data_IF_266024608207
#
_entry.id   IF_266024608207
#
_cell.length_a   1.000
_cell.length_b   1.000
_cell.length_c   1.000
_cell.angle_alpha   90.00
_cell.angle_beta   90.00
_cell.angle_gamma   90.00
#
_symmetry.space_group_name_H-M   'P 1'
#
loop_
_entity.id
_entity.type
_entity.pdbx_description
1 polymer ?
#
# COMPACT_ATOMS: atom_id res chain seq x y z
N UNK A 1 -3.74 20.92 -17.83
CA UNK A 1 -4.85 21.22 -17.24
C UNK A 1 -5.60 20.47 -15.46
N UNK A 2 -5.83 21.67 -14.63
CA UNK A 2 -6.22 20.74 -13.31
C UNK A 2 -8.11 20.25 -12.96
N UNK A 3 -8.08 19.41 -12.75
CA UNK A 3 -9.15 18.46 -12.58
C UNK A 3 -9.43 18.33 -11.22
N UNK A 4 -10.99 17.94 -10.99
CA UNK A 4 -11.68 17.56 -9.78
C UNK A 4 -10.31 16.40 -8.83
N UNK A 5 -9.77 15.82 -9.72
CA UNK A 5 -9.27 14.85 -8.95
C UNK A 5 -7.71 15.34 -8.86
N UNK A 6 -7.03 16.51 -9.49
CA UNK A 6 -6.12 17.26 -8.58
C UNK A 6 -5.86 17.91 -7.10
N UNK A 7 -6.71 18.13 -6.80
CA UNK A 7 -7.32 18.77 -5.48
C UNK A 7 -7.17 17.87 -4.31
N UNK A 8 -5.78 18.32 -3.97
CA UNK A 8 -5.66 17.97 -2.78
C UNK A 8 -6.61 18.26 -1.27
N UNK A 9 -7.01 17.46 -0.54
CA UNK A 9 -7.82 17.69 0.87
C UNK A 9 -6.72 17.90 1.95
N UNK A 10 -5.67 17.93 1.29
CA UNK A 10 -4.82 18.45 2.61
C UNK A 10 -4.94 20.39 2.78
N UNK A 11 -4.40 20.37 4.11
CA UNK A 11 -4.67 21.64 4.86
C UNK A 11 -2.92 21.89 5.35
N UNK A 12 -2.81 23.38 6.15
CA UNK A 12 -1.38 23.61 6.70
C UNK A 12 -1.53 22.42 8.03
N UNK A 13 -2.73 22.28 8.52
CA UNK A 13 -2.43 21.57 9.71
C UNK A 13 -3.02 20.02 9.46
N UNK A 14 -3.36 19.82 8.48
CA UNK A 14 -3.12 18.20 8.30
C UNK A 14 -2.49 17.54 6.63
N UNK A 15 -1.73 17.05 6.80
CA UNK A 15 -1.19 16.62 5.48
C UNK A 15 -1.47 14.94 4.79
N UNK A 16 -1.84 14.27 3.63
CA UNK A 16 -1.80 13.25 3.73
C UNK A 16 -0.64 12.67 2.75
N UNK A 17 -0.44 11.42 3.45
CA UNK A 17 0.72 10.85 2.71
C UNK A 17 0.59 10.67 1.35
N UNK A 18 1.52 11.13 0.65
CA UNK A 18 1.97 10.49 -0.95
C UNK A 18 2.93 9.61 -0.91
N UNK A 19 2.83 9.33 -2.14
CA UNK A 19 4.48 8.15 -2.50
C UNK A 19 5.76 9.33 -2.55
N UNK A 20 6.82 8.57 -2.16
CA UNK A 20 7.89 9.84 -2.14
C UNK A 20 9.27 9.36 -3.17
N UNK A 21 8.96 10.87 -4.53
CA UNK A 21 9.99 10.25 -5.47
C UNK A 21 11.28 10.65 -4.95
N UNK A 22 11.73 11.08 -3.91
CA UNK A 22 13.27 10.84 -2.94
C UNK A 22 13.82 9.35 -2.80
N UNK A 23 12.90 8.64 -2.35
CA UNK A 23 13.01 7.55 -1.58
C UNK A 23 12.44 6.50 -2.77
N UNK A 24 13.14 6.67 -3.94
CA UNK A 24 12.53 5.55 -5.78
C UNK A 24 14.76 5.28 -5.63
N UNK A 25 14.07 3.87 -5.38
CA UNK A 25 15.36 2.90 -5.30
C UNK A 25 15.32 2.16 -6.89
N UNK A 26 16.49 2.21 -7.47
CA UNK A 26 17.30 1.42 -8.40
C UNK A 26 17.01 2.24 -9.52
N UNK A 27 15.87 2.07 -10.26
CA UNK A 27 15.41 2.75 -11.18
C UNK A 27 13.99 4.04 -10.82
N UNK A 28 14.79 5.08 -11.58
CA UNK A 28 13.58 6.26 -11.62
C UNK A 28 12.19 6.19 -11.99
N UNK A 29 11.00 5.90 -11.11
CA UNK A 29 9.51 5.85 -11.05
C UNK A 29 9.33 7.18 -11.80
N UNK A 30 8.34 7.17 -12.53
CA UNK A 30 7.52 8.42 -13.10
C UNK A 30 6.29 8.50 -12.09
N UNK A 31 5.95 9.86 -11.49
CA UNK A 31 4.90 10.15 -10.18
C UNK A 31 4.02 11.09 -11.36
N UNK A 32 2.73 10.66 -11.03
CA UNK A 32 2.01 12.05 -11.02
C UNK A 32 0.30 12.23 -10.58
N UNK A 33 -0.76 12.65 -10.76
CA UNK A 33 -1.54 12.88 -9.76
C UNK A 33 -1.17 12.55 -8.30
N UNK A 34 -0.73 14.07 -8.18
CA UNK A 34 -0.06 14.14 -6.21
C UNK A 34 0.80 13.35 -6.10
N UNK A 35 1.76 12.78 -6.42
CA UNK A 35 2.41 11.56 -5.95
C UNK A 35 1.62 10.85 -5.70
N UNK A 36 0.63 10.10 -5.69
CA UNK A 36 -0.26 9.01 -5.82
C UNK A 36 -0.38 7.91 -6.68
N UNK A 37 0.15 8.71 -8.20
CA UNK A 37 0.50 7.49 -9.09
C UNK A 37 1.83 7.68 -9.75
N UNK A 38 1.99 6.13 -9.68
CA UNK A 38 3.30 6.04 -9.82
C UNK A 38 3.45 5.05 -10.84
N UNK A 39 4.01 4.92 -11.93
CA UNK A 39 4.72 4.18 -13.12
C UNK A 39 5.98 3.75 -12.84
N UNK A 40 6.58 2.53 -12.89
CA UNK A 40 7.60 1.96 -12.87
C UNK A 40 8.56 1.89 -13.94
N UNK A 41 9.95 1.86 -14.19
CA UNK A 41 10.60 2.12 -15.15
C UNK A 41 10.74 0.20 -15.48
N UNK A 42 11.16 0.34 -17.05
CA UNK A 42 11.11 -1.09 -17.56
C UNK A 42 11.74 -1.82 -17.48
N UNK A 43 13.25 -0.99 -16.88
CA UNK A 43 14.42 -2.17 -16.25
C UNK A 43 15.38 -0.67 -16.02
N UNK A 44 16.15 -1.45 -14.72
CA UNK A 44 15.75 -2.73 -13.80
C UNK A 44 14.88 -2.54 -12.58
N UNK A 45 14.66 -3.23 -11.84
CA UNK A 45 13.53 -3.12 -10.52
C UNK A 45 13.50 -1.54 -10.03
N UNK A 46 12.53 -1.07 -9.58
CA UNK A 46 12.09 0.06 -9.11
C UNK A 46 11.11 -0.65 -7.51
N UNK A 47 11.45 0.34 -6.55
CA UNK A 47 10.60 0.86 -5.69
C UNK A 47 10.55 2.14 -5.20
N UNK A 48 8.95 1.87 -4.58
CA UNK A 48 8.55 3.57 -4.11
C UNK A 48 7.94 3.45 -2.69
N UNK A 49 8.17 4.15 -1.92
CA UNK A 49 7.94 4.12 -0.31
C UNK A 49 7.08 5.44 -0.29
N UNK A 50 5.96 5.55 0.79
CA UNK A 50 5.37 6.54 0.96
C UNK A 50 6.56 7.81 1.88
N UNK A 51 5.90 8.80 1.87
CA UNK A 51 6.24 10.02 2.65
C UNK A 51 6.17 10.24 3.92
N UNK A 52 5.42 9.25 4.72
CA UNK A 52 4.92 9.46 6.18
C UNK A 52 5.37 7.63 6.01
N UNK A 53 6.13 7.91 7.03
CA UNK A 53 6.12 6.21 8.05
C UNK A 53 4.98 6.02 8.82
N UNK A 54 4.16 4.79 9.09
CA UNK A 54 3.51 4.47 10.03
C UNK A 54 3.97 3.89 11.14
N UNK A 55 3.52 4.21 12.47
CA UNK A 55 4.72 4.22 13.97
C UNK A 55 3.97 2.70 14.29
N UNK A 56 4.79 1.86 15.24
CA UNK A 56 4.22 0.58 15.66
C UNK A 56 2.55 0.24 16.48
N UNK A 57 2.44 1.42 16.65
CA UNK A 57 0.80 1.27 17.41
C UNK A 57 0.30 1.88 16.48
N UNK A 58 0.32 3.03 15.61
CA UNK A 58 -1.02 3.51 14.87
C UNK A 58 -1.70 2.05 13.59
N UNK A 59 -2.77 2.47 13.64
CA UNK A 59 -3.61 1.31 13.05
C UNK A 59 -3.97 2.14 11.36
N UNK A 60 -3.53 1.59 10.18
CA UNK A 60 -3.72 2.37 9.26
C UNK A 60 -4.76 1.69 7.84
N UNK A 61 -5.82 2.35 7.44
CA UNK A 61 -6.38 2.20 6.10
C UNK A 61 -5.65 2.51 5.09
N UNK A 62 -5.73 1.98 3.64
CA UNK A 62 -5.16 2.55 2.29
C UNK A 62 -6.19 1.92 1.29
N UNK A 63 -5.94 2.01 0.35
CA UNK A 63 -6.46 1.32 -0.92
C UNK A 63 -5.07 1.82 -2.16
N UNK A 64 -5.45 1.06 -3.15
CA UNK A 64 -4.86 1.03 -4.33
C UNK A 64 -5.00 -0.12 -4.95
N UNK A 65 -4.74 0.22 -6.65
CA UNK A 65 -5.33 -0.38 -7.76
C UNK A 65 -4.22 -0.65 -8.44
N UNK A 66 -3.98 -1.67 -9.69
CA UNK A 66 -3.32 -1.30 -10.86
C UNK A 66 -4.03 -0.75 -11.81
N UNK A 67 -2.88 0.18 -12.43
CA UNK A 67 -3.72 0.80 -13.92
C UNK A 67 -3.46 0.03 -14.92
N UNK A 68 -2.17 -0.60 -14.85
CA UNK A 68 -1.95 -1.78 -16.18
C UNK A 68 -1.17 -3.11 -15.03
N UNK A 69 -1.63 -4.18 -15.58
CA UNK A 69 -1.21 -5.45 -15.00
C UNK A 69 -0.11 -6.09 -16.10
N UNK A 70 1.26 -6.85 -15.50
CA UNK A 70 2.20 -7.46 -16.12
C UNK A 70 2.62 -8.79 -15.50
N UNK A 71 1.73 -9.54 -15.70
CA UNK A 71 1.73 -10.78 -15.70
C UNK A 71 2.27 -11.27 -14.72
N UNK A 72 2.52 -10.43 -13.19
CA UNK A 72 3.05 -10.72 -11.79
C UNK A 72 4.05 -10.24 -11.30
N UNK A 73 4.37 -8.77 -12.36
CA UNK A 73 5.19 -8.11 -11.83
C UNK A 73 5.65 -6.93 -10.91
N UNK A 74 4.02 -6.66 -11.41
CA UNK A 74 3.61 -5.39 -10.33
C UNK A 74 3.48 -5.62 -8.73
N UNK A 75 3.59 -5.03 -8.17
CA UNK A 75 3.76 -5.24 -6.82
C UNK A 75 2.85 -4.05 -6.17
N UNK A 76 1.92 -4.53 -4.94
CA UNK A 76 1.81 -2.99 -3.85
C UNK A 76 1.45 -3.78 -2.67
N UNK A 77 1.78 -3.27 -1.69
CA UNK A 77 2.07 -4.03 -0.50
C UNK A 77 2.62 -2.93 0.69
N UNK A 78 3.18 -3.59 1.54
CA UNK A 78 4.21 -2.88 2.78
C UNK A 78 5.30 -3.11 2.79
N UNK A 79 6.20 -2.15 3.48
CA UNK A 79 7.69 -2.26 3.66
C UNK A 79 8.03 -1.45 5.02
N UNK A 80 8.95 -2.30 6.19
CA UNK A 80 9.66 -1.58 6.98
C UNK A 80 10.81 -0.89 6.60
N UNK A 81 11.56 -1.08 5.60
CA UNK A 81 12.90 0.18 5.27
C UNK A 81 12.99 -1.10 3.81
N UNK A 82 12.83 -0.18 2.69
CA UNK A 82 13.49 -0.69 1.37
C UNK A 82 15.37 -0.22 1.65
N UNK A 83 15.51 -1.50 1.15
CA UNK A 83 17.14 -1.63 1.04
C UNK A 83 17.68 -0.88 0.05
N UNK A 84 18.18 0.10 0.54
CA UNK A 84 19.19 1.20 -0.34
C UNK A 84 20.62 -0.38 -0.48
N UNK A 85 20.68 -0.85 -1.44
CA UNK A 85 21.95 -1.61 -1.74
C UNK A 85 22.10 -3.35 -1.97
N UNK A 86 20.88 -3.33 -1.83
CA UNK A 86 20.30 -4.73 -2.27
C UNK A 86 20.44 -4.85 -3.87
N UNK A 87 21.87 -6.02 -4.22
CA UNK A 87 21.97 -5.95 -5.32
C UNK A 87 20.61 -6.07 -6.55
N UNK A 88 21.12 -4.89 -7.23
CA UNK A 88 19.87 -5.26 -8.55
C UNK A 88 20.20 -6.28 -9.74
N UNK A 89 19.80 -7.21 -9.16
CA UNK A 89 20.14 -8.42 -9.86
C UNK A 89 19.14 -10.04 -9.52
N UNK A 90 18.60 -10.58 -9.81
CA UNK A 90 17.69 -11.39 -9.15
C UNK A 90 16.10 -11.00 -8.73
N UNK A 91 16.01 -12.36 -7.67
CA UNK A 91 14.99 -12.27 -6.62
C UNK A 91 14.71 -11.55 -5.60
N UNK A 92 15.89 -10.58 -5.41
CA UNK A 92 16.37 -9.87 -3.99
C UNK A 92 15.31 -8.72 -4.65
N UNK A 93 14.83 -7.90 -5.64
CA UNK A 93 14.29 -7.19 -6.65
C UNK A 93 12.70 -7.25 -5.78
N UNK A 94 11.52 -8.21 -5.65
CA UNK A 94 10.22 -7.92 -5.29
C UNK A 94 10.22 -7.09 -3.69
N UNK A 95 9.07 -6.58 -3.04
CA UNK A 95 8.80 -5.87 -1.88
C UNK A 95 8.85 -6.88 -0.81
N UNK A 96 8.28 -8.48 -0.76
CA UNK A 96 7.86 -9.07 -0.30
C UNK A 96 9.61 -9.64 0.43
N UNK A 97 10.62 -9.32 -0.70
CA UNK A 97 12.21 -9.78 -0.15
C UNK A 97 12.71 -8.80 0.41
N UNK A 98 11.82 -7.22 0.71
CA UNK A 98 12.37 -6.87 1.69
C UNK A 98 11.81 -6.94 3.22
N UNK A 99 12.51 -6.31 3.88
CA UNK A 99 12.56 -6.41 5.60
C UNK A 99 10.95 -6.29 5.86
N UNK A 100 10.28 -6.87 6.81
CA UNK A 100 8.60 -6.94 6.77
C UNK A 100 8.12 -6.94 5.36
N UNK A 101 8.47 -7.10 4.64
CA UNK A 101 7.68 -6.62 3.31
C UNK A 101 6.32 -7.80 2.97
N UNK A 102 5.16 -7.12 2.63
CA UNK A 102 4.27 -7.79 2.68
C UNK A 102 3.78 -7.26 1.47
N UNK A 103 3.45 -7.83 0.12
CA UNK A 103 2.80 -7.40 -0.90
C UNK A 103 1.68 -8.16 -1.88
N UNK A 104 0.76 -7.51 -2.25
CA UNK A 104 -0.22 -8.41 -3.87
C UNK A 104 0.55 -7.75 -4.65
N UNK A 105 0.84 -9.42 -5.94
CA UNK A 105 1.15 -8.88 -7.16
C UNK A 105 0.05 -8.38 -7.98
N UNK A 106 -0.10 -8.09 -9.48
CA UNK A 106 -0.45 -7.89 -10.30
C UNK A 106 -2.00 -9.04 -10.74
N UNK A 107 -1.43 -10.49 -10.46
CA UNK A 107 -1.85 -11.52 -10.46
C UNK A 107 -3.04 -11.67 -9.42
N UNK A 108 -3.14 -10.97 -8.01
CA UNK A 108 -3.61 -11.26 -7.30
C UNK A 108 -3.67 -12.24 -6.31
N UNK A 109 -1.80 -12.44 -6.14
CA UNK A 109 -1.36 -13.15 -5.40
C UNK A 109 -0.70 -12.58 -4.10
N UNK A 110 -1.01 -13.13 -3.33
CA UNK A 110 -0.13 -12.39 -2.07
C UNK A 110 0.84 -13.01 -1.26
N UNK A 111 1.94 -12.22 -1.39
CA UNK A 111 3.39 -12.73 -0.99
C UNK A 111 4.09 -11.98 0.24
N UNK A 112 4.24 -12.75 0.66
CA UNK A 112 5.12 -11.84 2.22
C UNK A 112 5.63 -13.28 3.27
N UNK A 113 6.96 -12.43 3.65
CA UNK A 113 8.13 -13.44 4.03
C UNK A 113 9.17 -13.76 3.47
N UNK A 114 9.63 -13.58 2.25
CA UNK A 114 9.91 -13.98 1.26
C UNK A 114 9.54 -15.16 0.09
N UNK A 115 8.37 -15.70 0.51
CA UNK A 115 7.51 -16.48 -0.36
C UNK A 115 6.04 -16.17 -0.55
N UNK A 116 5.16 -17.17 -1.22
CA UNK A 116 3.86 -16.91 -1.58
C UNK A 116 3.74 -17.53 -0.45
N UNK A 117 2.46 -16.60 0.11
CA UNK A 117 1.31 -17.25 0.90
C UNK A 117 0.48 -18.52 0.79
N UNK A 118 0.17 -18.56 -0.41
CA UNK A 118 -1.11 -19.69 -0.69
C UNK A 118 -2.29 -18.84 -0.89
N UNK A 119 -2.44 -17.26 -0.62
CA UNK A 119 -3.66 -17.09 -0.53
C UNK A 119 -3.66 -15.87 -1.72
N UNK A 120 -4.80 -15.52 -2.57
CA UNK A 120 -4.68 -14.91 -3.75
C UNK A 120 -6.67 -14.03 -3.72
N UNK A 121 -6.17 -13.27 -4.21
CA UNK A 121 -7.45 -12.44 -4.32
C UNK A 121 -8.15 -12.59 -4.93
N UNK A 122 -7.68 -13.46 -5.71
CA UNK A 122 -8.36 -14.00 -7.16
C UNK A 122 -8.05 -13.06 -8.47
N UNK A 123 -8.38 -12.96 -9.64
CA UNK A 123 -7.29 -12.11 -10.80
C UNK A 123 -7.76 -10.82 -10.78
N UNK A 124 -7.03 -9.83 -10.99
CA UNK A 124 -7.27 -8.32 -10.46
C UNK A 124 -7.55 -8.01 -12.01
N UNK A 125 -8.10 -7.19 -12.48
CA UNK A 125 -8.48 -5.99 -13.16
C UNK A 125 -7.74 -4.77 -12.56
N UNK A 126 -8.36 -3.66 -13.87
CA UNK A 126 -7.79 -2.12 -13.42
C UNK A 126 -8.66 -1.29 -12.91
N UNK A 127 -9.73 -2.17 -12.70
CA UNK A 127 -10.91 -1.69 -11.91
C UNK A 127 -11.25 -2.15 -10.71
N UNK A 128 -10.30 -3.16 -10.46
CA UNK A 128 -10.22 -4.04 -9.08
C UNK A 128 -9.32 -2.88 -7.88
N UNK A 129 -9.87 -2.46 -6.63
CA UNK A 129 -9.16 -1.72 -6.03
C UNK A 129 -8.72 -2.79 -4.46
N UNK A 130 -7.64 -3.12 -4.04
CA UNK A 130 -6.93 -3.35 -2.91
C UNK A 130 -7.21 -2.61 -1.85
N UNK A 131 -7.42 -3.38 -0.90
CA UNK A 131 -8.27 -2.68 0.72
C UNK A 131 -7.17 -3.07 1.66
N UNK A 132 -6.49 -2.47 1.87
CA UNK A 132 -4.80 -2.65 3.32
C UNK A 132 -5.85 -2.43 4.54
N UNK A 133 -5.28 -2.71 5.66
CA UNK A 133 -5.58 -2.49 6.81
C UNK A 133 -4.66 -3.14 8.06
N UNK A 134 -3.57 -2.09 8.21
CA UNK A 134 -2.57 -2.88 9.29
C UNK A 134 -2.73 -2.24 10.36
N UNK A 135 -2.79 -3.41 11.34
CA UNK A 135 -2.89 -2.76 12.66
C UNK A 135 -1.19 -3.14 13.52
N UNK A 136 -0.56 -2.02 13.86
CA UNK A 136 0.10 -1.76 14.36
C UNK A 136 1.02 -2.29 15.58
N UNK A 137 0.23 -2.56 16.09
CA UNK A 137 0.13 -2.59 17.37
C UNK A 137 0.86 -4.55 17.94
N UNK A 138 -0.16 -4.70 16.50
CA UNK A 138 -0.90 -7.02 16.52
C UNK A 138 0.56 -7.38 15.16
N UNK A 139 1.10 -6.28 14.64
CA UNK A 139 1.92 -6.61 13.73
C UNK A 139 1.25 -7.12 12.30
N UNK A 140 -0.18 -6.89 12.22
CA UNK A 140 -0.77 -8.08 11.24
C UNK A 140 -1.31 -6.79 10.14
N UNK A 141 -1.06 -7.40 8.92
CA UNK A 141 -1.66 -6.85 7.84
C UNK A 141 -3.35 -7.60 7.21
N UNK A 142 -4.27 -7.19 7.23
CA UNK A 142 -4.84 -7.50 6.29
C UNK A 142 -5.50 -7.09 4.83
N UNK A 143 -5.88 -7.63 4.19
CA UNK A 143 -5.77 -7.30 2.51
C UNK A 143 -7.22 -8.28 2.22
N UNK A 144 -8.06 -7.22 0.87
CA UNK A 144 -8.93 -7.59 0.24
C UNK A 144 -9.37 -6.97 -0.98
N UNK A 145 -10.07 -7.56 -1.59
CA UNK A 145 -10.84 -6.76 -3.05
C UNK A 145 -12.23 -6.40 -3.03
N UNK A 146 -11.73 -5.33 -3.42
CA UNK A 146 -13.48 -4.09 -3.45
C UNK A 146 -14.11 -4.44 -1.57
N UNK A 147 -14.93 -4.78 -1.94
CA UNK A 147 -16.05 -4.57 -0.51
C UNK A 147 -15.98 -6.28 -0.35
N UNK A 148 -15.07 -7.21 -0.98
CA UNK A 148 -14.97 -8.38 -0.92
C UNK A 148 -14.64 -8.81 1.07
N UNK A 149 -14.81 -10.26 1.21
CA UNK A 149 -14.45 -10.85 2.44
C UNK A 149 -12.57 -10.34 2.60
N UNK A 150 -12.27 -10.20 3.92
CA UNK A 150 -10.65 -10.12 4.20
C UNK A 150 -10.32 -11.56 3.41
N UNK A 151 -8.99 -11.70 2.91
CA UNK A 151 -8.48 -12.61 2.29
C UNK A 151 -8.21 -13.74 3.75
N UNK A 152 -7.96 -14.81 3.75
CA UNK A 152 -7.62 -15.81 4.50
C UNK A 152 -8.67 -15.85 5.65
N UNK A 153 -9.57 -15.28 5.69
CA UNK A 153 -10.89 -15.57 6.94
C UNK A 153 -10.62 -14.39 7.74
N UNK A 154 -10.19 -13.49 6.81
CA UNK A 154 -9.49 -12.30 7.68
C UNK A 154 -9.96 -11.00 8.81
N UNK A 155 -9.79 -11.12 10.08
CA UNK A 155 -10.95 -10.19 11.15
C UNK A 155 -9.84 -9.02 11.38
N UNK A 156 -10.02 -7.60 10.86
CA UNK A 156 -9.38 -6.59 11.15
C UNK A 156 -9.56 -6.47 12.91
N UNK A 157 -11.10 -6.73 13.07
CA UNK A 157 -11.14 -6.39 14.90
C UNK A 157 -10.90 -7.30 15.46
N UNK A 158 -9.65 -8.69 15.34
CA UNK A 158 -9.75 -9.61 15.87
C UNK A 158 -8.10 -8.93 17.38
N UNK A 159 -8.05 -8.60 16.99
CA UNK A 159 -6.41 -7.28 17.78
C UNK A 159 -5.71 -8.38 18.33
N UNK A 160 -5.02 -9.18 19.16
CA UNK A 160 -4.01 -9.54 19.51
C UNK A 160 -3.99 -10.99 19.00
N UNK A 161 -5.93 -11.62 18.58
CA UNK A 161 -5.93 -13.49 17.66
C UNK A 161 -5.23 -13.19 16.39
N UNK A 162 -4.89 -11.69 15.94
CA UNK A 162 -4.68 -11.80 14.76
C UNK A 162 -5.64 -12.65 13.27
N UNK A 163 -6.80 -12.77 13.58
CA UNK A 163 -7.35 -13.84 12.78
C UNK A 163 -7.43 -13.75 11.75
N UNK A 164 -6.57 -14.42 10.42
CA UNK A 164 -6.51 -14.51 9.01
C UNK A 164 -5.05 -13.67 8.65
N UNK A 165 -4.95 -12.64 9.56
CA UNK A 165 -4.02 -11.91 9.22
C UNK A 165 -2.38 -12.57 8.67
N UNK A 166 -2.02 -11.41 7.98
CA UNK A 166 -0.55 -11.36 7.45
C UNK A 166 0.33 -10.75 8.55
N UNK A 167 1.43 -11.72 8.87
CA UNK A 167 1.95 -11.31 10.04
C UNK A 167 3.51 -10.76 10.01
N UNK A 168 4.03 -9.76 10.03
CA UNK A 168 5.35 -9.39 9.91
C UNK A 168 6.62 -10.26 10.85
N UNK A 169 7.61 -10.93 10.35
CA UNK A 169 8.52 -10.89 11.23
C UNK A 169 8.86 -10.54 12.55
N UNK A 170 8.83 -9.22 12.61
CA UNK A 170 9.44 -8.64 13.25
C UNK A 170 8.67 -8.00 14.11
N UNK A 171 8.50 -7.27 15.41
CA UNK A 171 7.46 -6.19 16.11
C UNK A 171 7.94 -4.73 16.63
N UNK A 172 6.88 -4.30 16.34
CA UNK A 172 7.13 -2.51 17.16
C UNK A 172 8.34 -1.71 15.34
N UNK A 173 7.96 -2.56 14.36
CA UNK A 173 8.30 -1.69 13.13
C UNK A 173 7.29 -0.56 13.08
N UNK A 174 8.06 0.10 12.27
CA UNK A 174 7.42 1.95 11.47
C UNK A 174 7.47 1.27 10.24
N UNK A 175 6.09 0.90 9.14
CA UNK A 175 5.83 0.55 8.23
C UNK A 175 5.59 1.51 7.33
N UNK A 176 6.14 1.64 5.73
CA UNK A 176 5.57 2.44 4.87
C UNK A 176 4.79 1.82 3.55
N UNK A 177 3.67 2.11 2.94
CA UNK A 177 2.92 1.64 2.08
C UNK A 177 3.95 1.68 0.62
N UNK A 178 4.34 0.76 -0.01
CA UNK A 178 5.34 0.60 -1.12
C UNK A 178 4.25 -0.32 -2.74
N UNK A 179 4.82 0.12 -3.50
CA UNK A 179 4.69 -0.40 -5.02
C UNK A 179 6.03 -0.34 -5.51
N UNK A 180 6.26 -1.63 -5.95
CA UNK A 180 7.47 -1.97 -6.55
C UNK A 180 7.27 -2.92 -8.09
N UNK A 181 8.04 -3.38 -8.66
CA UNK A 181 8.08 -4.13 -10.03
C UNK A 181 9.82 -4.52 -10.02
N UNK A 182 9.21 -6.02 -10.35
CA UNK A 182 10.27 -6.92 -10.68
C UNK A 182 10.91 -6.97 -11.68
N UNK A 183 12.25 -6.76 -11.94
CA UNK A 183 13.06 -6.22 -13.54
C UNK A 183 12.76 -7.27 -14.38
N UNK A 184 12.08 -7.01 -15.27
CA UNK A 184 11.48 -7.93 -16.53
C UNK A 184 11.45 -6.04 -17.76
N UNK A 185 11.08 -6.29 -18.83
CA UNK A 185 10.61 -5.61 -19.56
C UNK A 185 9.68 -4.70 -19.17
N UNK A 186 8.68 -4.96 -18.68
CA UNK A 186 7.74 -4.34 -18.28
C UNK A 186 7.73 -3.16 -16.89
N UNK A 187 6.45 -2.25 -17.44
CA UNK A 187 6.61 -1.43 -16.25
C UNK A 187 5.05 -1.29 -15.96
N UNK A 188 5.02 -1.38 -14.45
CA UNK A 188 3.58 -1.66 -13.83
C UNK A 188 3.61 0.10 -13.46
N UNK A 189 1.42 0.12 -13.31
CA UNK A 189 1.55 1.62 -12.88
C UNK A 189 0.89 1.59 -11.74
N UNK A 190 0.24 2.06 -10.80
CA UNK A 190 -0.61 2.17 -10.11
C UNK A 190 -0.90 3.07 -9.34
N UNK A 191 -2.41 3.47 -8.92
CA UNK A 191 -2.77 3.98 -7.92
C UNK A 191 -2.83 4.00 -6.98
N UNK A 192 -2.36 5.19 -5.72
CA UNK A 192 -2.35 4.51 -4.54
C UNK A 192 -2.99 5.95 -3.53
N UNK A 193 -4.24 5.30 -2.65
CA UNK A 193 -4.97 6.05 -2.00
C UNK A 193 -4.64 6.11 -0.98
N UNK A 194 -3.39 6.95 -0.50
CA UNK A 194 -3.57 6.80 1.13
C UNK A 194 -4.63 7.74 2.30
N UNK A 195 -5.52 8.51 1.43
CA UNK A 195 -6.52 8.97 2.05
C UNK A 195 -6.88 10.17 1.01
N UNK A 196 -6.05 10.76 0.00
CA UNK A 196 -6.19 11.58 -0.81
C UNK A 196 -6.19 10.66 -2.23
N UNK A 197 -7.24 10.36 -2.63
CA UNK A 197 -7.72 9.59 -3.56
C UNK A 197 -6.63 10.41 -5.28
N UNK A 198 -6.21 9.32 -5.79
CA UNK A 198 -5.39 9.99 -7.08
C UNK A 198 -6.35 9.11 -8.58
N UNK A 199 -7.66 8.58 -8.27
CA UNK A 199 -8.99 8.05 -8.85
C UNK A 199 -10.41 8.46 -8.38
N UNK A 200 -11.63 8.66 -9.21
CA UNK A 200 -12.58 9.15 -8.54
C UNK A 200 -13.29 7.87 -7.99
N UNK A 201 -14.10 8.29 -6.85
CA UNK A 201 -14.28 7.49 -5.49
C UNK A 201 -15.66 8.24 -5.42
N UNK A 202 -16.78 6.85 -5.55
CA UNK A 202 -18.23 7.18 -5.70
C UNK A 202 -19.07 6.80 -3.90
N UNK A 203 -18.66 6.13 -2.96
CA UNK A 203 -18.56 6.21 -2.06
C UNK A 203 -18.47 6.73 -1.11
N UNK A 204 -17.13 7.49 -0.88
CA UNK A 204 -16.31 8.63 0.04
C UNK A 204 -16.31 8.47 0.96
N UNK A 205 -15.83 7.11 1.51
CA UNK A 205 -16.06 6.58 2.98
C UNK A 205 -14.45 7.75 3.74
N UNK A 206 -14.87 7.75 4.58
CA UNK A 206 -14.06 8.12 5.64
C UNK A 206 -13.91 7.25 6.99
N UNK A 207 -12.63 7.94 7.55
CA UNK A 207 -12.21 7.19 9.08
C UNK A 207 -13.17 7.53 10.24
N UNK A 208 -12.72 6.97 10.77
CA UNK A 208 -13.62 7.63 12.46
C UNK A 208 -12.99 8.79 12.81
N UNK A 209 -12.48 9.62 12.30
CA UNK A 209 -12.38 10.98 12.71
C UNK A 209 -12.43 12.17 11.13
N UNK A 210 -13.41 11.79 10.27
CA UNK A 210 -13.58 12.14 9.37
C UNK A 210 -12.80 12.68 8.28
N UNK A 211 -11.40 11.84 8.33
CA UNK A 211 -10.63 12.40 7.10
C UNK A 211 -10.41 10.88 6.49
N UNK A 212 -10.07 11.47 5.23
CA UNK A 212 -9.72 10.58 3.98
C UNK A 212 -11.25 10.33 2.97
N UNK A 213 -11.19 9.94 1.66
CA UNK A 213 -12.15 9.97 1.18
C UNK A 213 -11.49 8.23 0.40
N UNK A 214 -12.39 7.22 0.96
CA UNK A 214 -12.02 6.14 0.23
C UNK A 214 -13.29 5.07 -0.57
N UNK A 215 -13.02 4.55 -1.57
CA UNK A 215 -14.22 3.92 -2.01
C UNK A 215 -15.01 2.65 -1.26
N UNK A 216 -13.97 2.00 -0.57
CA UNK A 216 -15.19 1.35 0.67
C UNK A 216 -14.84 1.16 2.39
N UNK A 217 -15.48 1.19 2.86
CA UNK A 217 -15.63 1.28 4.31
C UNK A 217 -14.11 0.95 5.15
N UNK A 218 -13.70 2.44 5.76
CA UNK A 218 -12.73 1.72 6.85
C UNK A 218 -12.82 1.19 7.61
N UNK A 219 -12.34 0.06 8.32
CA UNK A 219 -12.38 -0.45 9.59
C UNK A 219 -12.53 -0.08 11.01
N UNK A 220 -13.37 -0.45 11.24
CA UNK A 220 -13.45 0.80 12.92
C UNK A 220 -11.94 0.57 13.36
N UNK A 221 -11.10 1.77 14.28
CA UNK A 221 -10.33 1.89 14.68
C UNK A 221 -9.20 2.08 13.52
N UNK A 222 -9.27 2.06 12.61
CA UNK A 222 -8.41 1.97 11.83
C UNK A 222 -8.19 3.54 10.52
N UNK A 223 -7.02 4.23 10.65
CA UNK A 223 -7.40 5.55 10.32
C UNK A 223 -6.77 5.83 8.97
N UNK A 224 -7.08 7.11 8.18
CA UNK A 224 -6.01 7.49 6.73
C UNK A 224 -4.73 8.04 7.66
N UNK A 225 -3.74 7.93 6.81
CA UNK A 225 -2.58 8.37 6.95
C UNK A 225 -1.70 9.28 6.42
N UNK A 226 -2.43 10.75 7.54
CA UNK A 226 -2.42 11.96 7.63
C UNK A 226 -1.82 12.73 8.94
N UNK A 227 -1.04 13.52 9.32
CA UNK A 227 -0.04 13.96 10.04
C UNK A 227 -1.24 14.40 11.57
N UNK A 228 -2.29 14.37 11.05
CA UNK A 228 -3.20 14.75 12.55
C UNK A 228 -3.55 13.09 13.05
N UNK A 229 -3.98 12.45 12.01
CA UNK A 229 -4.23 11.02 13.09
C UNK A 229 -2.95 10.52 13.33
N UNK A 230 -1.73 10.55 12.71
CA UNK A 230 -0.36 10.14 13.67
C UNK A 230 0.19 11.20 14.65
N UNK A 231 0.06 12.40 14.62
CA UNK A 231 0.00 13.07 15.99
C UNK A 231 -1.01 12.10 16.93
N UNK A 232 -1.93 11.92 17.19
CA UNK A 232 -3.17 11.20 18.27
C UNK A 232 -2.68 10.32 18.77
N UNK A 233 -2.74 9.61 17.67
CA UNK A 233 -2.87 8.21 17.29
C UNK A 233 -1.68 7.41 17.14
N UNK A 234 -0.60 7.65 16.62
CA UNK A 234 0.95 6.81 16.06
C UNK A 234 1.88 7.34 17.45
#
# INVERSE_FOLDING_TARGET
NLTAIDQSTDTCTNNFATMNPLDNYYAQATFSEGNLKVATASSPTTYVTSTIGVTPNFKCYWEAKFDTTQSGNGEIGMVDKVTTGASAGGGASRLYYQRNGISVNDLGQVWGNNSNTGQSLGSLSTSDIICFAWDGTNNALYIRKNGDAWVNSGNPASGSSKTGAFVTPDSNITIFQAMGDQAGNTNSTASINLGSPPYSISSGNQDGNGYGNFEYAVPSGYFAINTKNLAEYG
#
